data_IF_378641900557
#
_entry.id   IF_378641900557
#
_cell.length_a   1.000
_cell.length_b   1.000
_cell.length_c   1.000
_cell.angle_alpha   90.00
_cell.angle_beta   90.00
_cell.angle_gamma   90.00
#
_symmetry.space_group_name_H-M   'P 1'
#
loop_
_entity.id
_entity.type
_entity.pdbx_description
1 polymer ?
#
# COMPACT_ATOMS: atom_id res chain seq x y z
N UNK A 1 -10.25 52.83 10.26
CA UNK A 1 -9.44 52.31 10.93
C UNK A 1 -9.81 50.44 10.19
N UNK A 2 -10.44 50.43 8.98
CA UNK A 2 -10.71 49.26 8.50
C UNK A 2 -9.31 48.23 8.10
N UNK A 3 -9.75 47.18 8.77
CA UNK A 3 -8.86 45.31 8.89
C UNK A 3 -9.46 45.08 7.60
N UNK A 4 -8.93 45.10 6.39
CA UNK A 4 -9.17 43.94 5.59
C UNK A 4 -8.96 42.80 5.63
N UNK A 5 -9.32 41.74 6.20
CA UNK A 5 -8.93 40.46 5.51
C UNK A 5 -9.18 40.21 4.20
N UNK A 6 -7.84 40.55 3.25
CA UNK A 6 -7.58 39.81 1.84
C UNK A 6 -7.43 38.35 1.71
N UNK A 7 -8.41 37.40 2.28
CA UNK A 7 -8.15 35.69 2.49
C UNK A 7 -7.89 35.51 1.01
N UNK A 8 -6.39 35.09 1.13
CA UNK A 8 -5.61 33.91 -0.20
C UNK A 8 -7.02 32.81 -0.79
N UNK A 9 -7.78 33.62 -1.51
CA UNK A 9 -8.09 32.48 -2.57
C UNK A 9 -7.54 31.34 -3.14
N UNK A 10 -7.23 30.49 -2.13
CA UNK A 10 -7.09 29.16 -2.89
C UNK A 10 -7.69 28.96 -4.34
N UNK A 11 -7.06 28.78 -5.15
CA UNK A 11 -7.40 28.51 -6.86
C UNK A 11 -8.15 27.38 -6.25
N UNK A 12 -9.18 26.72 -6.36
CA UNK A 12 -9.57 25.34 -5.99
C UNK A 12 -8.97 24.69 -7.67
N UNK A 13 -8.59 24.02 -7.70
CA UNK A 13 -7.68 22.85 -8.63
C UNK A 13 -9.24 22.78 -9.39
N UNK A 14 -9.37 22.74 -11.06
CA UNK A 14 -10.66 22.12 -11.36
C UNK A 14 -9.99 20.34 -11.53
N UNK A 15 -11.23 19.59 -11.09
CA UNK A 15 -11.01 18.31 -11.58
C UNK A 15 -10.93 17.60 -13.03
N UNK A 16 -9.41 17.49 -13.06
CA UNK A 16 -8.84 16.73 -13.84
C UNK A 16 -8.96 14.89 -13.68
N UNK A 17 -9.81 14.46 -14.71
CA UNK A 17 -10.07 12.55 -14.24
C UNK A 17 -8.58 11.98 -14.66
N UNK A 18 -7.76 12.23 -15.50
CA UNK A 18 -6.70 11.57 -16.21
C UNK A 18 -5.52 11.82 -15.10
N UNK A 19 -5.22 13.09 -14.70
CA UNK A 19 -4.49 13.49 -13.50
C UNK A 19 -4.91 12.62 -12.01
N UNK A 20 -6.18 12.62 -11.73
CA UNK A 20 -6.55 12.35 -10.67
C UNK A 20 -6.49 10.93 -10.18
N UNK A 21 -7.09 9.94 -11.68
CA UNK A 21 -7.11 8.63 -11.50
C UNK A 21 -5.33 8.08 -11.77
N UNK A 22 -4.50 8.58 -12.22
CA UNK A 22 -3.70 8.38 -12.24
C UNK A 22 -3.04 8.29 -10.47
N UNK A 23 -3.15 9.51 -9.75
CA UNK A 23 -2.38 9.35 -8.63
C UNK A 23 -2.91 8.31 -7.74
N UNK A 24 -1.93 7.96 -6.78
CA UNK A 24 -2.23 6.63 -5.83
C UNK A 24 -0.74 6.27 -4.85
N UNK A 25 -0.92 5.47 -4.29
CA UNK A 25 -0.24 5.40 -3.59
C UNK A 25 1.17 4.54 -4.14
N UNK A 26 2.55 4.52 -4.04
CA UNK A 26 3.61 3.89 -4.14
C UNK A 26 3.84 1.99 -3.45
N UNK A 27 4.55 1.65 -4.14
CA UNK A 27 3.91 0.11 -3.40
C UNK A 27 5.52 -0.42 -3.22
N UNK A 28 6.65 -0.33 -2.10
CA UNK A 28 7.10 -0.61 -1.59
C UNK A 28 7.17 -2.05 -1.11
N UNK A 29 8.17 -3.00 -0.70
CA UNK A 29 8.28 -4.01 -0.21
C UNK A 29 9.63 -4.27 -0.02
N UNK A 30 9.76 -5.12 0.85
CA UNK A 30 11.22 -5.49 1.56
C UNK A 30 10.76 -7.23 2.40
N UNK A 31 12.26 -7.75 2.72
CA UNK A 31 11.88 -9.30 3.35
C UNK A 31 13.45 -9.00 3.94
N UNK A 32 13.53 -9.32 5.26
CA UNK A 32 14.09 -9.45 6.35
C UNK A 32 14.51 -10.93 6.75
N UNK A 33 14.23 -12.36 5.97
CA UNK A 33 14.34 -13.06 6.16
C UNK A 33 15.60 -13.86 5.20
N UNK A 34 16.33 -14.79 6.05
CA UNK A 34 17.20 -14.93 4.91
C UNK A 34 16.85 -16.06 3.73
N UNK A 35 16.38 -16.23 3.91
CA UNK A 35 15.35 -17.56 2.38
C UNK A 35 14.35 -16.92 1.87
N UNK A 36 13.05 -16.47 2.59
CA UNK A 36 12.27 -15.80 2.12
C UNK A 36 12.30 -14.31 1.46
N UNK A 37 11.95 -14.27 0.07
CA UNK A 37 12.13 -12.88 -0.84
C UNK A 37 10.92 -12.19 -1.21
N UNK A 38 10.89 -11.09 -1.25
CA UNK A 38 9.63 -10.32 -1.51
C UNK A 38 9.90 -9.38 -3.08
N UNK A 39 9.41 -9.15 -4.02
CA UNK A 39 9.72 -8.17 -5.32
C UNK A 39 8.46 -7.57 -5.59
N UNK A 40 8.57 -6.31 -5.65
CA UNK A 40 7.75 -5.35 -6.39
C UNK A 40 7.66 -5.80 -7.89
N UNK A 41 6.71 -6.21 -8.43
CA UNK A 41 6.53 -6.34 -10.16
C UNK A 41 5.75 -5.09 -10.55
N UNK A 42 4.67 -4.38 -9.48
CA UNK A 42 4.04 -3.37 -10.25
C UNK A 42 4.16 -2.31 -8.89
N UNK A 43 4.81 -0.96 -9.02
CA UNK A 43 5.22 -0.38 -7.48
C UNK A 43 3.83 0.26 -7.40
N UNK A 44 2.60 0.90 -8.08
CA UNK A 44 2.28 1.86 -8.11
C UNK A 44 0.68 1.27 -7.53
N UNK A 45 -0.46 1.69 -6.61
CA UNK A 45 -1.75 1.34 -6.58
C UNK A 45 -2.39 2.61 -7.14
N UNK A 46 -3.63 2.63 -8.49
CA UNK A 46 -4.23 3.91 -8.82
C UNK A 46 -5.57 3.83 -8.55
N UNK A 47 -5.50 5.30 -8.27
CA UNK A 47 -7.30 5.56 -7.88
C UNK A 47 -7.73 5.09 -9.32
N UNK A 48 -7.79 4.81 -10.26
CA UNK A 48 -8.00 4.13 -11.37
C UNK A 48 -7.87 2.89 -11.82
N UNK A 49 -7.58 2.53 -10.75
CA UNK A 49 -7.70 0.62 -10.59
C UNK A 49 -6.51 0.15 -11.26
N UNK A 50 -5.49 0.68 -11.05
CA UNK A 50 -4.10 0.02 -11.75
C UNK A 50 -3.94 -0.18 -10.56
N UNK A 51 -3.92 -1.82 -10.27
CA UNK A 51 -3.10 -2.64 -8.87
C UNK A 51 -1.65 -2.66 -8.96
N UNK A 52 -1.56 -2.23 -7.60
CA UNK A 52 0.21 -2.65 -7.47
C UNK A 52 0.10 -4.37 -6.68
N UNK A 53 1.35 -4.59 -7.43
CA UNK A 53 1.56 -6.44 -7.60
C UNK A 53 2.97 -6.72 -6.91
N UNK A 54 2.93 -7.58 -5.77
CA UNK A 54 4.60 -8.33 -5.08
C UNK A 54 4.32 -9.58 -5.07
N UNK A 55 5.56 -10.51 -5.91
CA UNK A 55 5.88 -11.82 -5.87
C UNK A 55 6.68 -12.05 -4.70
N UNK A 56 6.49 -12.98 -3.96
CA UNK A 56 7.34 -13.59 -2.76
C UNK A 56 7.63 -15.12 -2.89
N UNK A 57 8.88 -15.13 -3.00
CA UNK A 57 9.91 -16.47 -2.79
C UNK A 57 10.51 -17.45 -2.17
N UNK A 58 10.64 -18.53 -1.51
CA UNK A 58 11.13 -19.21 -0.80
C UNK A 58 10.66 -19.82 0.09
N UNK A 59 11.22 -20.35 1.10
CA UNK A 59 10.37 -20.76 2.54
C UNK A 59 11.10 -20.02 3.36
N UNK A 60 10.80 -19.53 4.29
CA UNK A 60 10.94 -18.72 5.52
C UNK A 60 11.65 -19.30 6.40
N UNK A 61 12.72 -19.21 7.12
CA UNK A 61 13.38 -19.00 8.18
C UNK A 61 12.43 -19.16 9.46
N UNK A 62 12.08 -17.89 9.37
CA UNK A 62 11.01 -17.06 10.40
C UNK A 62 11.56 -16.39 11.49
N UNK A 63 11.37 -15.41 12.10
CA UNK A 63 11.43 -14.54 13.51
C UNK A 63 12.43 -15.52 14.33
N UNK A 64 14.15 -15.32 14.51
CA UNK A 64 14.48 -15.78 15.58
C UNK A 64 14.96 -14.86 16.67
N UNK A 65 14.53 -15.29 17.44
CA UNK A 65 14.46 -13.61 18.62
C UNK A 65 15.31 -13.64 19.26
N UNK A 66 16.04 -11.93 18.85
CA UNK A 66 17.15 -11.61 19.63
C UNK A 66 16.76 -10.20 20.12
N UNK A 67 16.12 -9.34 19.10
CA UNK A 67 16.13 -8.36 18.85
C UNK A 67 15.47 -7.62 17.39
N UNK A 68 14.86 -7.27 16.79
CA UNK A 68 15.13 -6.82 15.37
C UNK A 68 13.93 -6.86 14.32
N UNK A 69 13.97 -6.81 13.28
CA UNK A 69 12.94 -6.95 11.83
C UNK A 69 13.49 -8.53 11.40
N UNK A 70 14.31 -8.89 11.64
CA UNK A 70 14.51 -10.75 11.05
C UNK A 70 13.49 -11.25 11.09
N UNK A 71 13.38 -11.90 10.00
CA UNK A 71 12.48 -12.91 9.81
C UNK A 71 10.45 -12.15 9.14
N UNK A 72 10.92 -10.73 9.18
CA UNK A 72 9.73 -9.94 8.70
C UNK A 72 9.60 -9.63 6.96
N UNK A 73 8.63 -9.26 6.73
CA UNK A 73 8.38 -9.46 5.45
C UNK A 73 7.63 -8.41 5.31
N UNK A 74 7.75 -7.13 4.72
CA UNK A 74 7.29 -6.09 5.54
C UNK A 74 6.76 -5.33 3.49
N UNK A 75 5.42 -4.49 3.80
CA UNK A 75 5.10 -3.88 2.26
C UNK A 75 4.69 -2.80 3.21
N UNK A 76 4.62 -1.60 2.06
CA UNK A 76 4.68 0.16 2.39
C UNK A 76 4.06 0.54 0.96
N UNK A 77 2.61 0.84 1.58
CA UNK A 77 1.50 1.88 0.57
C UNK A 77 2.14 3.28 0.98
N UNK A 78 2.58 4.15 0.34
CA UNK A 78 2.71 5.67 0.50
C UNK A 78 1.48 6.52 0.88
N UNK A 79 1.76 7.73 1.60
CA UNK A 79 0.25 8.41 1.63
C UNK A 79 0.21 9.34 -0.02
N UNK A 80 -0.71 9.40 -0.25
CA UNK A 80 -1.62 10.49 -1.28
C UNK A 80 -2.84 11.29 -1.23
N UNK A 81 -2.82 12.02 -2.17
CA UNK A 81 -3.88 13.09 -2.20
C UNK A 81 -4.87 12.86 -3.56
N UNK A 82 -6.16 13.13 -3.45
CA UNK A 82 -6.87 12.65 -4.77
C UNK A 82 -7.56 14.10 -4.60
N UNK A 83 -8.25 14.56 -6.12
CA UNK A 83 -9.71 15.32 -6.21
C UNK A 83 -10.58 14.64 -6.51
N UNK A 84 -11.51 14.85 -5.95
CA UNK A 84 -13.06 13.52 -5.94
C UNK A 84 -13.61 14.87 -7.21
N UNK A 85 -15.21 13.99 -8.28
CA UNK A 85 -15.40 14.77 -9.23
C UNK A 85 -16.25 16.04 -8.54
N UNK A 86 -16.23 16.18 -7.71
CA UNK A 86 -17.10 17.26 -6.65
C UNK A 86 -16.24 18.33 -6.74
N UNK A 87 -15.04 17.89 -6.50
CA UNK A 87 -13.79 19.53 -6.53
C UNK A 87 -13.46 18.91 -5.09
N UNK A 88 -13.78 18.22 -4.09
CA UNK A 88 -13.10 17.62 -2.58
C UNK A 88 -11.71 17.17 -2.77
N UNK A 89 -11.06 17.42 -2.30
CA UNK A 89 -9.77 16.70 -1.92
C UNK A 89 -9.46 15.89 -0.68
N UNK A 90 -9.80 14.31 -1.18
CA UNK A 90 -8.94 13.64 -0.34
C UNK A 90 -7.94 12.72 -0.10
N UNK A 91 -7.95 12.23 1.21
CA UNK A 91 -6.08 11.84 1.01
C UNK A 91 -6.38 10.17 1.74
N UNK A 92 -5.36 9.47 1.36
CA UNK A 92 -5.47 8.39 1.74
C UNK A 92 -3.75 8.54 2.52
N UNK A 93 -3.85 7.95 4.37
CA UNK A 93 -2.88 8.16 4.76
C UNK A 93 -2.31 6.69 4.37
N UNK A 94 -0.27 7.25 4.90
CA UNK A 94 0.45 6.35 4.51
C UNK A 94 0.12 4.51 5.46
N UNK A 95 0.93 3.53 4.51
CA UNK A 95 0.14 2.59 5.51
C UNK A 95 1.82 1.56 5.45
N UNK A 96 2.39 1.19 6.78
CA UNK A 96 3.08 0.09 6.83
C UNK A 96 2.69 -1.05 7.61
N UNK A 97 2.63 -2.40 6.45
CA UNK A 97 2.31 -3.70 7.02
C UNK A 97 3.65 -4.32 6.98
N UNK A 98 4.17 -4.94 8.39
CA UNK A 98 4.98 -5.93 8.90
C UNK A 98 4.35 -7.64 9.13
N UNK A 99 4.53 -8.19 8.72
CA UNK A 99 4.57 -9.44 9.20
C UNK A 99 5.67 -10.24 9.39
N UNK A 100 5.40 -10.99 10.76
CA UNK A 100 6.23 -12.01 11.11
C UNK A 100 5.88 -13.19 10.52
N UNK A 101 7.36 -13.94 9.89
CA UNK A 101 7.55 -14.86 9.16
C UNK A 101 7.50 -16.28 9.96
N UNK A 102 7.10 -17.15 10.05
CA UNK A 102 6.83 -18.45 10.66
C UNK A 102 8.23 -19.05 10.17
N UNK A 103 8.32 -20.45 10.60
CA UNK A 103 9.58 -21.33 10.30
C UNK A 103 8.65 -22.36 9.45
N UNK A 104 9.49 -22.40 7.91
CA UNK A 104 8.86 -23.25 7.31
C UNK A 104 7.45 -22.46 6.55
N UNK A 105 7.46 -21.25 6.84
CA UNK A 105 6.20 -20.46 6.08
C UNK A 105 6.72 -20.11 4.64
N UNK A 106 5.43 -20.85 3.97
CA UNK A 106 5.54 -20.97 2.29
C UNK A 106 5.45 -19.33 1.45
N UNK A 107 5.79 -19.17 0.72
CA UNK A 107 5.78 -18.12 -0.17
C UNK A 107 3.84 -17.78 -0.09
N UNK A 108 3.16 -18.62 -0.62
CA UNK A 108 1.79 -18.50 -0.82
C UNK A 108 1.06 -18.25 1.22
N UNK A 109 1.97 -19.09 1.57
CA UNK A 109 0.74 -18.40 3.08
C UNK A 109 1.27 -16.86 3.47
N UNK A 110 2.74 -16.38 2.96
CA UNK A 110 3.14 -15.06 3.14
C UNK A 110 1.67 -14.09 2.37
N UNK A 111 2.23 -14.20 1.15
CA UNK A 111 1.50 -13.76 0.32
C UNK A 111 0.32 -13.55 0.88
N UNK A 112 -0.70 -14.50 1.35
CA UNK A 112 -2.25 -15.04 1.64
C UNK A 112 -2.07 -13.89 3.53
N UNK A 113 -1.14 -14.06 4.28
CA UNK A 113 -0.99 -12.90 5.27
C UNK A 113 -1.26 -11.85 5.23
N UNK A 114 -0.45 -11.39 4.08
CA UNK A 114 -0.84 -10.02 3.52
C UNK A 114 -2.27 -9.55 3.30
N UNK A 115 -2.66 -10.25 2.33
CA UNK A 115 -3.67 -10.12 0.99
C UNK A 115 -5.18 -10.44 2.60
N UNK A 116 -4.99 -10.90 3.92
CA UNK A 116 -5.57 -11.16 5.15
C UNK A 116 -5.53 -9.77 5.75
N UNK A 117 -4.48 -9.50 5.78
CA UNK A 117 -3.99 -8.02 7.07
C UNK A 117 -5.14 -6.70 6.22
N UNK A 118 -4.52 -6.80 4.79
CA UNK A 118 -5.01 -5.72 4.21
C UNK A 118 -6.74 -5.76 3.59
N UNK A 119 -7.00 -6.76 3.72
CA UNK A 119 -8.68 -6.95 3.53
C UNK A 119 -9.31 -6.39 4.96
N UNK A 120 -8.72 -6.91 6.05
CA UNK A 120 -9.15 -6.63 7.53
C UNK A 120 -9.07 -4.83 8.08
N UNK A 121 -8.71 -4.28 7.33
CA UNK A 121 -7.60 -2.97 7.30
C UNK A 121 -9.45 -1.76 6.94
N UNK A 122 -9.04 -1.09 7.63
CA UNK A 122 -10.52 0.15 7.76
C UNK A 122 -9.44 1.05 6.30
N UNK A 123 -8.55 0.75 5.41
CA UNK A 123 -7.79 1.49 4.52
C UNK A 123 -8.86 1.28 3.14
N UNK A 124 -9.00 2.26 2.48
CA UNK A 124 -9.52 2.04 0.75
C UNK A 124 -8.85 1.04 -0.37
N UNK A 125 -8.16 0.08 0.23
CA UNK A 125 -7.18 -0.95 -0.27
C UNK A 125 -8.36 -2.37 -0.04
N UNK A 126 -7.97 -3.14 -0.96
CA UNK A 126 -8.16 -4.86 -1.38
C UNK A 126 -6.98 -5.56 -1.62
N UNK A 127 -6.83 -6.54 -1.40
CA UNK A 127 -6.12 -7.40 -2.00
C UNK A 127 -6.33 -9.14 -2.07
N UNK A 128 -5.48 -9.55 -2.94
CA UNK A 128 -6.34 -10.91 -3.25
C UNK A 128 -4.33 -11.43 -3.63
N UNK A 129 -3.97 -13.02 -3.05
CA UNK A 129 -3.29 -13.75 -2.95
C UNK A 129 -2.86 -14.75 -4.10
N UNK A 130 -2.44 -15.30 -4.70
CA UNK A 130 -2.19 -16.58 -5.32
C UNK A 130 -1.02 -16.94 -5.23
N UNK A 131 -0.56 -18.26 -5.04
CA UNK A 131 0.82 -19.15 -5.40
C UNK A 131 2.02 -18.31 -5.06
N UNK A 132 1.97 -17.41 -3.86
CA UNK A 132 3.00 -16.86 -4.01
C UNK A 132 2.86 -14.97 -4.36
N UNK A 133 1.74 -14.87 -5.19
CA UNK A 133 1.79 -13.51 -5.89
C UNK A 133 0.48 -12.75 -5.00
N UNK A 134 0.99 -11.48 -4.64
CA UNK A 134 0.33 -10.42 -4.02
C UNK A 134 -0.55 -9.33 -4.97
N UNK A 135 -1.83 -9.46 -5.41
CA UNK A 135 -2.21 -8.13 -6.03
C UNK A 135 -2.91 -7.15 -4.90
N UNK A 136 -2.77 -5.84 -5.12
CA UNK A 136 -3.42 -4.90 -4.21
C UNK A 136 -3.88 -3.96 -5.20
N UNK A 137 -5.14 -3.71 -4.83
CA UNK A 137 -5.89 -2.52 -5.70
C UNK A 137 -6.40 -1.36 -4.51
N UNK A 138 -6.74 -0.53 -5.34
CA UNK A 138 -7.42 0.80 -4.49
C UNK A 138 -8.92 0.55 -4.82
N UNK A 139 -9.98 0.75 -3.95
CA UNK A 139 -11.37 0.69 -3.63
C UNK A 139 -11.71 2.00 -3.48
N UNK A 140 -12.33 2.54 -4.07
CA UNK A 140 -13.30 4.50 -3.71
C UNK A 140 -14.43 3.58 -2.83
N UNK A 141 -14.60 3.77 -1.64
CA UNK A 141 -15.62 3.75 -0.95
C UNK A 141 -16.95 4.76 -1.50
#
# INVERSE_FOLDING_TARGET
MEIGENSMKRKTGVYNPEVELAKGATLDASSYDKTQKIKVTAGKVTVGGIPGRAEISGIATGHIPAAGIEGTCDIWLSIFRYMRPDGTIDHVGGWNIPIVLKPGQTAAATAKAFADYINAGTRPYRATATGGKLKIVFTLK
#
